data_IF_528048189359
#
_entry.id   IF_528048189359
#
_cell.length_a   1.000
_cell.length_b   1.000
_cell.length_c   1.000
_cell.angle_alpha   90.00
_cell.angle_beta   90.00
_cell.angle_gamma   90.00
#
_symmetry.space_group_name_H-M   'P 1'
#
loop_
_entity.id
_entity.type
_entity.pdbx_description
1 polymer ?
#
# COMPACT_ATOMS: atom_id res chain seq x y z
N UNK A 1 1.19 74.98 34.19
CA UNK A 1 0.64 73.46 33.74
C UNK A 1 1.27 72.48 33.32
N UNK A 2 1.62 71.65 34.46
CA UNK A 2 2.58 70.26 34.70
C UNK A 2 1.89 69.53 33.73
N UNK A 3 2.47 68.69 32.77
CA UNK A 3 2.37 67.58 32.18
C UNK A 3 3.24 66.51 32.79
N UNK A 4 2.35 65.82 33.73
CA UNK A 4 3.20 64.65 33.88
C UNK A 4 3.49 63.47 32.90
N UNK A 5 4.46 63.45 32.59
CA UNK A 5 5.22 62.16 31.84
C UNK A 5 4.84 60.93 32.39
N UNK A 6 3.86 60.42 32.35
CA UNK A 6 3.50 58.66 32.39
C UNK A 6 4.94 58.00 31.80
N UNK A 7 5.76 57.69 32.60
CA UNK A 7 7.00 56.44 32.52
C UNK A 7 6.52 55.05 32.17
N UNK A 8 5.86 54.96 31.60
CA UNK A 8 5.63 53.57 31.01
C UNK A 8 7.15 52.23 31.10
N UNK A 9 6.67 51.88 32.42
CA UNK A 9 7.88 50.90 32.33
C UNK A 9 8.41 49.90 31.44
N UNK A 10 8.89 49.80 30.53
CA UNK A 10 9.28 48.53 29.52
C UNK A 10 9.89 47.19 30.62
N UNK A 11 9.05 46.50 31.27
CA UNK A 11 9.46 45.14 31.80
C UNK A 11 10.08 44.24 30.35
N UNK A 12 11.47 44.19 30.82
CA UNK A 12 12.37 43.64 29.53
C UNK A 12 12.48 42.06 30.01
N UNK A 13 12.22 41.49 29.03
CA UNK A 13 12.53 39.74 29.58
C UNK A 13 13.60 39.47 29.51
N UNK A 14 14.19 38.89 31.14
CA UNK A 14 15.47 38.42 31.22
C UNK A 14 15.89 37.40 30.26
N UNK A 15 17.31 37.15 30.52
CA UNK A 15 17.98 35.69 29.87
C UNK A 15 17.65 34.27 31.08
N UNK A 16 17.67 34.35 32.25
CA UNK A 16 17.24 33.34 32.60
C UNK A 16 15.93 32.94 32.54
N UNK A 17 14.49 34.05 32.34
CA UNK A 17 13.46 33.64 32.22
C UNK A 17 13.53 33.09 30.68
N UNK A 18 13.96 33.22 29.73
CA UNK A 18 14.32 32.15 28.69
C UNK A 18 14.85 31.06 28.67
N UNK A 19 15.88 30.72 29.52
CA UNK A 19 16.83 29.70 29.96
C UNK A 19 15.35 28.88 30.30
N UNK A 20 14.91 29.32 31.65
CA UNK A 20 13.98 28.00 32.47
C UNK A 20 13.09 27.63 31.57
N UNK A 21 12.31 28.43 30.05
CA UNK A 21 10.92 28.17 29.28
C UNK A 21 12.16 27.46 28.79
N UNK A 22 12.76 27.41 27.97
CA UNK A 22 13.32 26.39 26.87
C UNK A 22 13.94 25.20 27.90
N UNK A 23 14.00 24.95 28.92
CA UNK A 23 14.38 23.73 29.61
C UNK A 23 13.44 23.15 30.22
N UNK A 24 11.89 23.50 30.34
CA UNK A 24 11.11 23.09 30.34
C UNK A 24 10.28 22.34 29.21
N UNK A 25 10.76 23.16 27.95
CA UNK A 25 9.74 22.71 26.63
C UNK A 25 10.83 21.22 26.47
N UNK A 26 12.00 21.54 26.73
CA UNK A 26 13.18 20.12 26.36
C UNK A 26 12.83 19.60 27.25
N UNK A 27 12.10 19.51 28.44
CA UNK A 27 12.05 17.93 29.18
C UNK A 27 10.26 17.26 28.88
N UNK A 28 9.52 18.41 28.26
CA UNK A 28 8.22 18.15 27.96
C UNK A 28 8.36 17.59 26.42
N UNK A 29 8.97 18.16 25.58
CA UNK A 29 9.26 17.16 24.11
C UNK A 29 10.55 16.05 24.19
N UNK A 30 11.55 15.92 25.17
CA UNK A 30 11.83 14.61 25.47
C UNK A 30 11.23 13.24 25.77
N UNK A 31 9.81 13.96 26.25
CA UNK A 31 8.74 12.51 26.56
C UNK A 31 7.54 12.15 25.50
N UNK A 32 7.23 13.64 24.80
CA UNK A 32 6.28 13.78 24.05
C UNK A 32 6.79 13.04 22.39
N UNK A 33 7.80 13.35 22.30
CA UNK A 33 8.33 13.26 20.42
C UNK A 33 8.41 11.84 20.68
N UNK A 34 9.18 10.88 21.31
CA UNK A 34 8.85 9.51 21.18
C UNK A 34 7.56 8.55 21.41
N UNK A 35 6.95 9.38 22.05
CA UNK A 35 5.39 8.79 22.11
C UNK A 35 4.38 9.21 20.64
N UNK A 36 5.06 10.44 19.85
CA UNK A 36 3.99 11.21 19.09
C UNK A 36 4.18 10.12 18.09
N UNK A 37 5.69 9.48 18.00
CA UNK A 37 6.01 8.80 17.03
C UNK A 37 5.83 7.89 16.86
N UNK A 38 5.57 6.80 18.11
CA UNK A 38 5.09 5.42 17.92
C UNK A 38 3.38 5.66 17.88
N UNK A 39 3.05 6.66 17.89
CA UNK A 39 1.46 6.78 17.51
C UNK A 39 1.40 6.99 16.46
N UNK A 40 1.76 7.78 15.57
CA UNK A 40 1.97 7.74 14.39
C UNK A 40 2.24 6.55 13.44
N UNK A 41 2.91 6.16 14.10
CA UNK A 41 3.66 4.61 13.41
C UNK A 41 2.28 3.67 14.09
N UNK A 42 1.83 3.84 14.47
CA UNK A 42 0.42 2.54 14.72
C UNK A 42 -0.66 2.90 14.26
N UNK A 43 -0.77 4.38 13.90
CA UNK A 43 -2.13 4.81 12.92
C UNK A 43 -2.16 4.63 11.78
N UNK A 44 -0.41 4.73 11.19
CA UNK A 44 -0.09 4.51 9.43
C UNK A 44 -0.56 2.91 9.44
N UNK A 45 -0.22 2.06 10.18
CA UNK A 45 -0.37 0.83 10.26
C UNK A 45 -1.39 0.51 10.16
N UNK A 46 -2.22 0.67 11.09
CA UNK A 46 -3.68 0.53 11.44
C UNK A 46 -4.78 1.43 9.44
N UNK A 47 -4.19 2.24 9.41
CA UNK A 47 -5.03 2.92 7.98
C UNK A 47 -4.17 2.14 6.57
N UNK A 48 -3.06 1.43 7.05
CA UNK A 48 -2.82 0.41 5.98
C UNK A 48 -3.52 -0.75 5.45
N UNK A 49 -3.81 -1.68 6.60
CA UNK A 49 -4.57 -2.64 7.00
C UNK A 49 -6.40 -2.55 6.40
N UNK A 50 -6.72 -1.10 7.08
CA UNK A 50 -8.00 -0.32 7.19
C UNK A 50 -7.79 -0.53 4.96
N UNK A 51 -7.32 0.20 4.56
CA UNK A 51 -6.90 0.32 3.20
C UNK A 51 -7.37 -0.72 2.55
N UNK A 52 -6.11 -2.14 2.94
CA UNK A 52 -5.87 -3.85 2.16
C UNK A 52 -7.31 -4.22 2.32
N UNK A 53 -7.86 -4.21 3.14
CA UNK A 53 -9.19 -4.78 3.55
C UNK A 53 -10.34 -4.44 2.54
N UNK A 54 -10.20 -2.89 2.22
CA UNK A 54 -11.19 -1.92 1.39
C UNK A 54 -10.93 -2.23 -0.01
N UNK A 55 -9.23 -2.39 -0.12
CA UNK A 55 -8.89 -3.42 -1.84
C UNK A 55 -9.51 -4.56 -1.58
N UNK A 56 -9.75 -5.35 -1.12
CA UNK A 56 -9.97 -6.88 -1.39
C UNK A 56 -11.63 -6.60 -1.30
N UNK A 57 -12.46 -5.75 -0.93
CA UNK A 57 -13.68 -5.70 -0.57
C UNK A 57 -14.22 -5.26 -2.10
N UNK A 58 -12.92 -3.92 -2.67
CA UNK A 58 -13.47 -3.51 -4.24
C UNK A 58 -12.98 -4.36 -5.09
N UNK A 59 -12.51 -5.58 -4.84
CA UNK A 59 -12.06 -6.36 -6.54
C UNK A 59 -12.67 -7.17 -6.24
N UNK A 60 -13.43 -8.23 -4.90
CA UNK A 60 -14.91 -8.78 -4.70
C UNK A 60 -16.11 -8.01 -5.44
N UNK A 61 -16.17 -6.90 -5.31
CA UNK A 61 -17.63 -6.21 -6.06
C UNK A 61 -17.28 -5.74 -7.86
N UNK A 62 -15.84 -5.61 -8.02
CA UNK A 62 -15.76 -5.85 -9.85
C UNK A 62 -16.12 -7.01 -10.23
N UNK A 63 -15.17 -7.92 -9.48
CA UNK A 63 -15.28 -9.27 -10.17
C UNK A 63 -16.73 -9.46 -10.10
N UNK A 64 -17.70 -9.51 -8.86
CA UNK A 64 -18.45 -9.64 -8.81
C UNK A 64 -19.54 -9.11 -10.47
N UNK A 65 -19.39 -7.70 -10.29
CA UNK A 65 -20.27 -7.00 -11.49
C UNK A 65 -19.73 -7.16 -12.91
N UNK A 66 -18.58 -8.47 -12.63
CA UNK A 66 -18.24 -9.08 -13.90
C UNK A 66 -17.53 -7.53 -15.18
N UNK A 67 -17.34 -6.39 -14.66
CA UNK A 67 -16.54 -5.14 -15.31
C UNK A 67 -15.07 -5.31 -16.24
N UNK A 68 -14.75 -5.89 -15.95
CA UNK A 68 -13.38 -6.29 -16.03
C UNK A 68 -13.64 -7.99 -16.72
N UNK A 69 -13.68 -8.39 -17.86
CA UNK A 69 -13.54 -9.65 -18.52
C UNK A 69 -12.68 -9.30 -19.91
N UNK A 70 -11.51 -9.57 -20.00
CA UNK A 70 -10.24 -9.41 -20.56
C UNK A 70 -10.46 -10.28 -22.12
N UNK A 71 -10.54 -11.18 -21.79
CA UNK A 71 -11.33 -12.93 -22.27
C UNK A 71 -12.48 -12.84 -22.94
N UNK A 72 -13.30 -12.42 -22.34
CA UNK A 72 -15.33 -12.05 -23.30
C UNK A 72 -15.50 -13.09 -22.81
N UNK A 73 -15.33 -14.07 -21.55
CA UNK A 73 -15.76 -15.72 -21.23
C UNK A 73 -17.12 -15.25 -20.58
N UNK A 74 -17.52 -13.86 -20.13
CA UNK A 74 -18.79 -13.51 -19.19
C UNK A 74 -18.04 -14.41 -17.68
N UNK A 75 -17.22 -14.47 -17.53
CA UNK A 75 -16.20 -13.97 -16.06
C UNK A 75 -15.96 -12.87 -15.47
N UNK A 76 -15.95 -12.13 -14.52
CA UNK A 76 -15.38 -11.40 -14.16
C UNK A 76 -13.76 -11.50 -13.64
N UNK A 77 -13.18 -10.66 -13.66
CA UNK A 77 -11.46 -10.29 -13.66
C UNK A 77 -11.36 -9.31 -12.50
N UNK A 78 -10.10 -10.06 -11.69
CA UNK A 78 -9.43 -8.97 -10.39
C UNK A 78 -8.94 -7.72 -11.09
N UNK A 79 -8.68 -6.65 -10.77
CA UNK A 79 -8.54 -5.42 -11.23
C UNK A 79 -7.07 -4.62 -10.90
N UNK A 80 -6.65 -3.83 -11.58
CA UNK A 80 -5.35 -2.75 -11.12
C UNK A 80 -5.59 -1.42 -10.27
N UNK A 81 -4.93 -0.94 -9.66
CA UNK A 81 -5.28 0.21 -8.79
C UNK A 81 -6.18 1.56 -10.04
N UNK A 82 -5.71 1.39 -11.09
CA UNK A 82 -6.14 2.75 -11.68
C UNK A 82 -7.32 2.06 -12.74
N UNK A 83 -8.18 0.78 -12.70
CA UNK A 83 -9.12 -0.13 -12.99
C UNK A 83 -10.00 0.70 -12.23
N UNK A 84 -9.52 0.29 -10.59
CA UNK A 84 -10.16 -0.61 -9.64
C UNK A 84 -10.83 1.61 -9.45
N UNK A 85 -10.24 2.49 -9.34
CA UNK A 85 -10.39 4.17 -9.46
C UNK A 85 -11.34 4.82 -10.69
N UNK A 86 -11.36 4.11 -11.63
CA UNK A 86 -11.76 4.79 -12.42
C UNK A 86 -10.91 5.57 -13.46
N UNK A 87 -9.48 6.04 -12.88
CA UNK A 87 -8.36 6.19 -13.71
C UNK A 87 -8.43 6.03 -15.14
N UNK A 88 -7.96 5.01 -15.10
CA UNK A 88 -7.81 4.38 -16.24
C UNK A 88 -8.99 3.33 -17.19
N UNK A 89 -9.31 2.95 -18.10
CA UNK A 89 -10.26 2.06 -18.78
C UNK A 89 -9.68 0.50 -18.59
N UNK A 90 -10.43 0.06 -18.47
CA UNK A 90 -10.69 -1.71 -17.84
C UNK A 90 -9.51 -2.03 -19.40
N UNK A 91 -8.77 -2.94 -19.04
CA UNK A 91 -7.86 -4.00 -19.87
C UNK A 91 -9.11 -5.18 -20.99
N UNK A 92 -8.97 -5.40 -21.40
CA UNK A 92 -9.48 -6.19 -22.81
C UNK A 92 -8.32 -6.71 -23.74
N UNK A 93 -8.49 -8.08 -24.48
CA UNK A 93 -7.65 -8.91 -25.17
C UNK A 93 -8.13 -10.52 -24.73
N UNK A 94 -8.00 -11.02 -25.45
CA UNK A 94 -8.03 -12.49 -25.80
C UNK A 94 -6.63 -12.99 -25.96
N UNK A 95 -6.29 -14.34 -25.23
CA UNK A 95 -5.15 -14.52 -24.37
C UNK A 95 -4.17 -14.12 -24.77
N UNK A 96 -3.06 -14.70 -23.86
CA UNK A 96 -1.68 -14.41 -24.24
C UNK A 96 -0.82 -13.83 -24.83
N UNK A 97 -1.30 -12.36 -25.61
CA UNK A 97 0.02 -11.93 -26.93
C UNK A 97 -0.11 -10.56 -26.65
N UNK A 98 -1.56 -10.19 -26.27
CA UNK A 98 -1.73 -8.42 -26.08
C UNK A 98 -2.73 -7.66 -25.18
N UNK A 99 -2.87 -7.59 -24.23
CA UNK A 99 -3.56 -6.52 -23.15
C UNK A 99 -3.90 -5.68 -24.11
N UNK A 100 -4.63 -5.27 -24.42
CA UNK A 100 -5.34 -3.76 -24.67
C UNK A 100 -5.92 -3.19 -23.76
N UNK A 101 -6.33 -1.62 -24.15
CA UNK A 101 -6.94 -0.76 -23.75
C UNK A 101 -8.84 -1.22 -24.00
N UNK A 102 -9.68 -1.53 -23.53
CA UNK A 102 -11.19 -0.50 -23.13
C UNK A 102 -11.48 0.66 -23.88
N UNK A 103 -12.52 0.82 -24.48
CA UNK A 103 -13.50 1.91 -24.73
C UNK A 103 -13.68 2.49 -23.31
N UNK A 104 -13.78 1.32 -21.95
CA UNK A 104 -14.72 1.34 -20.82
C UNK A 104 -14.46 1.81 -19.58
N UNK A 105 -14.63 2.51 -18.42
CA UNK A 105 -13.95 2.65 -17.60
C UNK A 105 -15.05 1.68 -16.24
N UNK A 106 -14.23 1.60 -14.86
CA UNK A 106 -15.58 1.36 -13.65
C UNK A 106 -16.05 2.80 -13.62
N UNK A 107 -17.00 2.30 -13.22
CA UNK A 107 -18.05 3.29 -13.23
C UNK A 107 -19.44 2.65 -12.39
N UNK A 108 -19.63 3.73 -11.25
CA UNK A 108 -18.79 4.53 -10.37
C UNK A 108 -17.90 4.12 -10.43
N UNK A 109 -16.80 4.63 -9.30
CA UNK A 109 -15.50 3.84 -9.39
C UNK A 109 -15.38 3.14 -8.06
N UNK A 110 -14.99 2.04 -7.41
CA UNK A 110 -14.81 1.43 -6.18
C UNK A 110 -13.61 1.87 -5.27
N UNK A 111 -12.38 2.45 -6.28
CA UNK A 111 -11.73 3.17 -5.09
C UNK A 111 -11.75 4.08 -5.38
N UNK A 112 -11.11 5.06 -4.52
CA UNK A 112 -10.84 6.61 -4.33
C UNK A 112 -9.89 6.60 -5.25
N UNK A 113 -9.93 8.09 -5.91
CA UNK A 113 -9.06 8.88 -7.11
C UNK A 113 -7.27 8.56 -6.91
N UNK A 114 -7.44 8.93 -5.21
CA UNK A 114 -6.07 8.73 -4.27
C UNK A 114 -5.23 7.06 -5.64
N UNK A 115 -5.58 6.37 -5.77
CA UNK A 115 -5.25 4.76 -6.26
C UNK A 115 -5.32 5.31 -7.51
N UNK A 116 -5.36 5.95 -8.40
CA UNK A 116 -5.65 6.34 -10.04
C UNK A 116 -4.10 6.83 -9.91
N UNK A 117 -2.87 7.27 -8.65
CA UNK A 117 -1.93 8.09 -9.07
C UNK A 117 -0.83 7.05 -8.74
N UNK A 118 -0.69 6.24 -9.60
CA UNK A 118 0.45 4.78 -9.70
C UNK A 118 1.90 5.77 -10.04
N UNK A 119 2.84 5.01 -9.79
CA UNK A 119 4.28 5.55 -9.74
C UNK A 119 4.55 4.84 -11.28
N UNK A 120 6.00 4.99 -11.75
CA UNK A 120 6.26 4.21 -12.51
C UNK A 120 6.34 2.86 -12.72
N UNK A 121 6.77 2.21 -11.59
CA UNK A 121 7.06 0.77 -10.93
C UNK A 121 5.64 0.67 -10.36
N UNK A 122 4.26 0.51 -10.52
CA UNK A 122 2.93 0.20 -10.50
C UNK A 122 2.56 0.63 -8.78
N UNK A 123 3.22 1.71 -8.00
CA UNK A 123 2.69 1.82 -6.56
C UNK A 123 2.02 3.16 -6.21
N UNK A 124 1.57 3.39 -5.21
CA UNK A 124 1.19 4.32 -4.49
C UNK A 124 0.92 4.52 -3.50
N UNK A 125 1.32 5.63 -3.13
CA UNK A 125 1.65 6.05 -1.60
C UNK A 125 0.77 6.86 -1.08
N UNK A 126 0.61 6.31 0.31
CA UNK A 126 -0.74 6.60 1.23
C UNK A 126 -0.73 6.70 2.57
N UNK A 127 -0.74 7.93 3.34
CA UNK A 127 -0.78 7.20 4.84
C UNK A 127 0.64 6.78 5.69
N UNK A 128 1.74 7.14 4.94
CA UNK A 128 2.97 6.71 5.09
C UNK A 128 3.54 5.51 4.64
N UNK A 129 2.50 4.52 3.72
CA UNK A 129 2.84 3.56 3.32
C UNK A 129 2.82 3.66 1.71
N UNK A 130 3.71 2.50 0.74
CA UNK A 130 3.43 1.89 -0.76
C UNK A 130 2.36 0.74 -0.57
N UNK A 131 1.72 0.88 -1.61
CA UNK A 131 0.50 -0.19 -2.09
C UNK A 131 1.11 -0.43 -3.31
N UNK A 132 0.99 -2.06 -3.83
CA UNK A 132 1.66 -2.34 -5.06
C UNK A 132 0.36 -3.88 -5.30
N UNK A 133 0.19 -3.66 -6.38
CA UNK A 133 -1.06 -5.00 -6.86
C UNK A 133 -0.11 -5.65 -7.37
N UNK A 134 -0.20 -7.22 -7.94
CA UNK A 134 -0.21 -7.98 -8.36
C UNK A 134 -0.99 -9.05 -9.35
N UNK A 135 -1.38 -8.88 -10.32
CA UNK A 135 -2.25 -9.75 -11.13
C UNK A 135 -1.19 -11.08 -11.82
N UNK A 136 -1.74 -11.89 -11.90
CA UNK A 136 -0.90 -13.01 -12.28
C UNK A 136 -0.84 -12.70 -13.80
N UNK A 137 0.73 -13.07 -14.26
CA UNK A 137 0.58 -13.55 -15.82
C UNK A 137 0.72 -14.82 -16.37
N UNK A 138 1.00 -14.71 -17.72
CA UNK A 138 1.02 -15.88 -18.70
C UNK A 138 2.01 -16.85 -18.28
N UNK A 139 2.13 -17.78 -17.32
CA UNK A 139 3.24 -18.23 -16.67
C UNK A 139 3.47 -18.37 -14.69
N UNK A 140 4.53 -18.21 -14.47
CA UNK A 140 4.82 -17.87 -13.27
C UNK A 140 5.00 -16.48 -12.50
N UNK A 141 4.20 -15.70 -13.15
CA UNK A 141 4.75 -14.44 -13.13
C UNK A 141 3.71 -13.32 -12.38
N UNK A 142 4.54 -12.73 -11.05
CA UNK A 142 3.54 -11.73 -10.45
C UNK A 142 3.84 -10.56 -11.06
N UNK A 143 2.84 -9.57 -12.10
CA UNK A 143 3.24 -8.51 -13.06
C UNK A 143 2.12 -7.32 -12.00
N UNK A 144 3.32 -6.86 -11.79
CA UNK A 144 2.68 -5.26 -11.11
C UNK A 144 2.30 -4.34 -12.27
N UNK A 145 1.66 -3.34 -11.60
CA UNK A 145 0.53 -2.67 -12.48
C UNK A 145 1.36 -1.87 -12.95
N UNK A 146 1.24 -1.34 -14.54
CA UNK A 146 2.33 -0.40 -14.76
C UNK A 146 1.74 1.29 -15.10
N UNK A 147 2.54 2.38 -15.40
CA UNK A 147 2.05 3.65 -15.45
C UNK A 147 1.28 3.72 -16.36
N UNK A 148 0.13 5.11 -15.79
CA UNK A 148 -0.92 5.55 -16.98
C UNK A 148 -0.47 5.82 -18.16
N UNK A 149 0.68 5.61 -18.63
CA UNK A 149 0.82 6.34 -20.14
C UNK A 149 1.94 4.71 -20.95
N UNK A 150 1.73 3.81 -19.98
CA UNK A 150 2.69 2.57 -20.96
C UNK A 150 1.56 1.51 -20.92
N UNK A 151 1.70 0.47 -21.91
CA UNK A 151 0.55 -0.69 -21.72
C UNK A 151 0.64 -1.97 -20.97
N UNK A 152 -0.81 -1.90 -20.43
CA UNK A 152 -1.03 -3.37 -19.67
C UNK A 152 0.00 -4.28 -19.63
N UNK A 153 0.11 -4.75 -18.24
CA UNK A 153 1.01 -6.00 -18.89
C UNK A 153 0.23 -7.15 -19.22
N UNK A 154 0.77 -8.22 -20.01
CA UNK A 154 0.26 -9.38 -19.88
C UNK A 154 -0.15 -9.98 -19.12
N UNK A 155 -1.57 -9.98 -18.73
CA UNK A 155 -2.10 -10.62 -17.43
C UNK A 155 -2.56 -11.92 -17.82
N UNK A 156 -2.47 -13.49 -17.11
CA UNK A 156 -3.56 -13.73 -17.70
C UNK A 156 -4.86 -14.08 -17.35
N UNK A 157 -6.00 -13.80 -18.23
CA UNK A 157 -7.41 -13.33 -17.79
C UNK A 157 -7.64 -14.65 -17.10
N UNK A 158 -7.58 -15.64 -16.82
CA UNK A 158 -8.25 -17.03 -16.83
C UNK A 158 -7.68 -17.14 -15.02
N UNK A 159 -6.59 -16.26 -14.97
CA UNK A 159 -6.27 -16.94 -13.56
C UNK A 159 -6.45 -15.96 -12.82
N UNK A 160 -6.57 -14.67 -13.39
CA UNK A 160 -7.52 -13.05 -12.88
C UNK A 160 -9.26 -13.39 -12.15
N UNK A 161 -9.44 -14.36 -12.78
CA UNK A 161 -11.06 -14.31 -12.29
C UNK A 161 -10.72 -14.56 -10.84
N UNK A 162 -9.37 -15.32 -10.42
CA UNK A 162 -9.92 -16.31 -9.05
C UNK A 162 -8.59 -15.50 -8.10
N UNK A 163 -7.10 -15.11 -8.63
CA UNK A 163 -5.67 -15.07 -8.43
C UNK A 163 -5.92 -13.20 -8.07
N UNK A 164 -5.01 -12.77 -7.20
CA UNK A 164 -4.93 -11.24 -7.04
C UNK A 164 -4.16 -11.10 -5.65
N UNK A 165 -3.09 -9.87 -5.75
CA UNK A 165 -2.00 -9.87 -4.44
C UNK A 165 -1.88 -8.33 -4.16
N UNK A 166 -1.87 -7.90 -2.83
CA UNK A 166 -1.42 -6.57 -2.76
C UNK A 166 -0.77 -6.56 -1.83
N UNK A 167 0.43 -5.99 -1.48
CA UNK A 167 1.29 -5.27 -0.72
C UNK A 167 1.10 -4.02 -0.09
N UNK A 168 1.00 -4.19 1.00
CA UNK A 168 1.51 -2.58 1.69
C UNK A 168 2.91 -2.57 3.00
N UNK A 169 3.84 -1.59 2.50
CA UNK A 169 4.84 -1.24 3.34
C UNK A 169 5.26 -0.20 3.69
N UNK A 170 5.80 0.24 4.97
CA UNK A 170 6.21 1.80 4.92
C UNK A 170 6.85 2.76 3.96
N UNK A 171 6.77 3.88 3.81
CA UNK A 171 7.86 4.51 2.70
C UNK A 171 9.25 4.71 3.59
N UNK A 172 9.09 4.78 4.99
CA UNK A 172 10.17 4.54 5.95
C UNK A 172 10.30 3.38 6.79
N UNK A 173 11.11 2.66 7.05
CA UNK A 173 11.07 1.38 8.03
C UNK A 173 11.15 2.27 9.55
N UNK A 174 11.00 2.35 10.60
CA UNK A 174 10.95 3.07 11.67
C UNK A 174 10.58 4.28 11.87
N UNK A 175 9.90 4.86 10.85
CA UNK A 175 9.42 6.18 11.25
C UNK A 175 7.72 6.09 10.24
N UNK A 176 7.67 5.78 9.35
CA UNK A 176 6.15 5.84 8.87
C UNK A 176 5.83 4.28 8.88
N UNK A 177 6.27 3.22 9.29
CA UNK A 177 6.00 2.34 10.00
C UNK A 177 6.72 1.16 9.77
N UNK A 178 6.71 0.20 10.72
CA UNK A 178 7.80 -0.89 11.19
C UNK A 178 7.44 -2.55 10.47
N UNK A 179 6.23 -2.84 9.93
CA UNK A 179 5.71 -4.04 9.49
C UNK A 179 5.32 -3.76 7.76
N UNK A 180 5.58 -5.05 6.86
CA UNK A 180 4.43 -4.89 5.70
C UNK A 180 3.45 -5.77 5.88
N UNK A 181 2.85 -5.72 4.97
CA UNK A 181 1.32 -6.31 4.96
C UNK A 181 1.28 -6.68 3.54
N UNK A 182 0.07 -7.92 3.71
CA UNK A 182 -0.25 -8.63 2.47
C UNK A 182 -1.64 -9.45 2.44
N UNK A 183 -2.34 -9.17 1.57
CA UNK A 183 -3.34 -9.54 1.48
C UNK A 183 -3.58 -9.88 -0.15
N UNK A 184 -4.46 -10.87 -0.05
CA UNK A 184 -4.99 -11.68 -1.65
C UNK A 184 -6.60 -11.82 -1.83
N UNK A 185 -7.08 -12.76 -2.71
CA UNK A 185 -8.00 -13.07 -2.85
C UNK A 185 -9.13 -13.57 -2.15
N UNK A 186 -8.23 -14.58 -0.74
CA UNK A 186 -8.84 -15.18 0.71
C UNK A 186 -9.46 -13.84 1.18
N UNK A 187 -8.61 -12.60 1.88
CA UNK A 187 -9.23 -11.30 2.27
C UNK A 187 -8.49 -11.28 3.34
N UNK A 188 -7.99 -12.16 4.45
CA UNK A 188 -7.06 -11.77 5.33
C UNK A 188 -5.68 -11.64 5.12
N UNK A 189 -5.85 -10.22 6.07
CA UNK A 189 -4.33 -9.37 6.02
C UNK A 189 -3.79 -10.28 6.75
N UNK A 190 -2.32 -10.04 6.54
CA UNK A 190 -0.74 -10.99 7.01
C UNK A 190 -0.21 -9.47 7.19
N UNK A 191 0.73 -9.79 8.27
CA UNK A 191 1.94 -9.28 8.37
C UNK A 191 3.36 -9.58 8.64
N UNK A 192 3.89 -8.78 8.07
CA UNK A 192 5.72 -9.76 7.92
C UNK A 192 6.29 -9.53 9.62
N UNK A 193 7.08 -10.46 9.88
CA UNK A 193 7.71 -10.26 11.06
C UNK A 193 9.04 -9.79 10.92
N UNK A 194 9.78 -9.09 9.68
CA UNK A 194 10.64 -8.29 9.61
C UNK A 194 11.70 -8.91 10.10
N UNK A 195 12.02 -10.04 10.35
CA UNK A 195 13.10 -10.85 10.89
C UNK A 195 14.39 -10.86 10.13
N UNK A 196 14.12 -11.07 8.74
CA UNK A 196 15.31 -10.81 7.53
C UNK A 196 15.34 -9.48 6.91
N UNK A 197 14.68 -8.86 6.29
CA UNK A 197 14.37 -8.01 5.87
C UNK A 197 13.43 -6.93 6.20
N UNK A 198 14.04 -5.70 6.48
CA UNK A 198 12.75 -4.50 6.27
C UNK A 198 12.47 -4.10 5.24
N UNK A 199 11.26 -4.15 4.91
CA UNK A 199 10.83 -3.33 4.10
C UNK A 199 10.91 -1.81 4.02
N UNK A 200 11.27 -1.17 2.93
CA UNK A 200 11.34 0.25 3.25
C UNK A 200 11.42 1.33 1.88
N UNK A 201 10.60 2.17 1.44
CA UNK A 201 10.59 3.00 0.84
C UNK A 201 10.48 2.05 -0.71
N UNK A 202 11.56 2.93 -1.80
CA UNK A 202 11.36 2.46 -2.54
C UNK A 202 12.43 1.36 -3.03
N UNK A 203 13.46 1.36 -2.22
CA UNK A 203 14.26 0.54 -2.44
C UNK A 203 14.30 -0.97 -1.96
N UNK A 204 13.83 -1.29 -1.04
CA UNK A 204 13.28 -2.99 -0.67
C UNK A 204 12.04 -2.63 -0.51
N UNK A 205 11.12 -2.96 -1.58
CA UNK A 205 9.83 -3.09 -1.99
C UNK A 205 9.57 -5.32 -1.35
N UNK A 206 8.72 -5.48 -0.85
CA UNK A 206 8.12 -6.72 -1.43
C UNK A 206 8.11 -7.47 -2.54
N UNK A 207 9.08 -8.23 -2.78
CA UNK A 207 8.98 -9.40 -4.18
C UNK A 207 6.75 -9.49 -4.19
N UNK A 208 6.78 -9.60 -5.45
CA UNK A 208 4.89 -10.45 -5.59
C UNK A 208 5.04 -12.10 -4.87
N UNK A 209 6.10 -12.57 -5.00
CA UNK A 209 6.03 -13.87 -4.46
C UNK A 209 6.21 -14.07 -2.90
N UNK A 210 6.66 -12.82 -2.05
CA UNK A 210 7.35 -12.71 -0.90
C UNK A 210 6.73 -13.91 0.19
N UNK A 211 5.13 -13.06 0.09
CA UNK A 211 4.45 -13.70 1.14
C UNK A 211 3.86 -15.38 0.70
N UNK A 212 4.49 -16.00 -0.55
CA UNK A 212 4.11 -16.96 -0.55
C UNK A 212 5.48 -17.65 -0.45
N UNK A 213 4.51 -19.24 -0.57
CA UNK A 213 5.57 -20.60 -0.22
C UNK A 213 6.26 -21.12 -1.12
N UNK A 214 7.45 -21.66 -1.58
CA UNK A 214 8.42 -22.27 -2.63
C UNK A 214 8.25 -23.45 -2.40
N UNK A 215 7.48 -24.67 -3.19
CA UNK A 215 7.74 -25.79 -3.23
C UNK A 215 9.41 -26.35 -4.32
N UNK A 216 10.34 -27.18 -3.30
CA UNK A 216 11.75 -27.32 -4.63
C UNK A 216 11.37 -28.00 -5.73
N UNK A 217 11.64 -27.67 -6.74
CA UNK A 217 11.32 -27.55 -8.23
C UNK A 217 10.55 -27.35 -8.79
N UNK A 218 9.50 -26.50 -7.95
CA UNK A 218 8.39 -25.63 -9.30
C UNK A 218 8.74 -24.34 -8.57
N UNK A 219 8.49 -23.74 -10.15
CA UNK A 219 8.58 -22.08 -10.09
C UNK A 219 7.35 -22.19 -9.45
N UNK A 220 7.83 -20.93 -8.82
CA UNK A 220 6.58 -20.10 -7.96
C UNK A 220 5.78 -19.37 -8.49
N UNK A 221 4.41 -19.40 -8.76
CA UNK A 221 3.15 -18.68 -9.16
C UNK A 221 2.31 -17.92 -8.17
N UNK A 222 1.70 -17.00 -8.47
CA UNK A 222 0.20 -16.79 -7.52
C UNK A 222 -1.13 -17.98 -7.04
N UNK A 223 -0.74 -18.88 -7.86
CA UNK A 223 -1.53 -19.99 -7.17
C UNK A 223 -1.00 -21.08 -6.09
N UNK A 224 0.62 -20.42 -5.98
CA UNK A 224 1.17 -21.12 -4.88
C UNK A 224 0.07 -20.89 -3.66
N UNK A 225 0.54 -21.75 -2.61
CA UNK A 225 -0.06 -21.93 -1.28
C UNK A 225 1.18 -20.29 -0.32
N UNK A 226 -0.06 -19.30 -0.01
CA UNK A 226 0.68 -18.70 1.05
C UNK A 226 0.79 -18.83 1.86
N UNK A 227 1.88 -17.79 2.60
CA UNK A 227 2.56 -18.20 4.19
C UNK A 227 2.24 -18.25 5.38
N UNK A 228 0.53 -18.81 5.33
CA UNK A 228 -0.27 -18.06 6.53
C UNK A 228 0.50 -18.74 7.63
N UNK A 229 0.89 -18.25 8.70
CA UNK A 229 1.66 -18.77 9.99
C UNK A 229 2.32 -19.43 9.92
N UNK A 230 3.79 -19.49 8.58
CA UNK A 230 4.41 -20.35 8.23
C UNK A 230 5.41 -18.86 7.46
N UNK A 231 6.90 -19.28 6.89
CA UNK A 231 7.70 -18.84 6.21
C UNK A 231 7.62 -18.57 5.03
N UNK A 232 7.35 -17.16 4.50
CA UNK A 232 7.55 -17.10 2.57
C UNK A 232 8.84 -17.15 2.04
N UNK A 233 8.51 -17.15 1.13
CA UNK A 233 9.87 -17.10 -0.21
C UNK A 233 10.83 -16.45 0.08
N UNK A 234 10.52 -14.80 0.97
CA UNK A 234 11.40 -13.98 1.36
C UNK A 234 12.19 -14.34 3.11
N UNK A 235 11.91 -15.58 3.07
CA UNK A 235 12.09 -15.96 4.87
C UNK A 235 12.08 -15.60 5.87
N UNK A 236 10.61 -14.98 5.74
CA UNK A 236 9.74 -13.66 6.92
C UNK A 236 8.66 -14.67 7.39
N UNK A 237 8.69 -14.35 8.76
CA UNK A 237 7.30 -15.23 9.07
C UNK A 237 5.56 -14.45 8.69
N UNK A 238 4.94 -14.83 7.77
CA UNK A 238 3.73 -14.01 8.16
C UNK A 238 2.77 -14.26 8.44
N UNK A 239 2.27 -13.67 9.20
CA UNK A 239 1.28 -13.66 10.63
C UNK A 239 -0.38 -13.02 9.98
N UNK A 240 -1.65 -13.44 10.11
CA UNK A 240 -2.70 -13.13 10.34
C UNK A 240 -2.76 -12.27 11.52
N UNK A 241 -3.67 -10.91 10.76
CA UNK A 241 -3.96 -9.51 11.73
C UNK A 241 -4.84 -9.82 11.71
N UNK A 242 -5.79 -9.53 13.11
CA UNK A 242 -7.26 -9.07 13.05
C UNK A 242 -7.64 -7.87 12.82
#
# INVERSE_FOLDING_TARGET
MELTSMNKRESGFTLIELMIVVAIIAIIASIAIPNLMAARINANESAAIATLKNISSSQAQIQAAGIIDANGNGAGEYGYFQELSGARNVKTGTPATSVTVSAVKVAPPVLSGAFGKVDATGRVLRSGYYFQMYLPGVGADFLSEADPTAAYPTVDPSQSEVLWSCYAWPASFGNSGKRAFFVNQQGDVMASSNATTKYSGTTTPPSGGAAYVTVSGVTLSMAAEVAVNTTGTDGMRWTVVN
#
